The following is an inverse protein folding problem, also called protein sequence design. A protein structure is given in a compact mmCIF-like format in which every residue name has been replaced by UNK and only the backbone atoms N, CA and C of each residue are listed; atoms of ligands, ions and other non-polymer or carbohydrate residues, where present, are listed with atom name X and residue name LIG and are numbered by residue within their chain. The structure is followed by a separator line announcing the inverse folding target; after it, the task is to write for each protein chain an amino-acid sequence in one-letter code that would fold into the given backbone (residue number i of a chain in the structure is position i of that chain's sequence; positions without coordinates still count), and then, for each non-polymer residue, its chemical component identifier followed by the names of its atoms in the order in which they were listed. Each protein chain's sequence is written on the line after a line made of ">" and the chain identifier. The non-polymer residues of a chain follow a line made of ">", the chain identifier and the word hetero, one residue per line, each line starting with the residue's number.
data_IF_819568872047
#
_entry.id   IF_819568872047
#
_cell.length_a   1.000
_cell.length_b   1.000
_cell.length_c   1.000
_cell.angle_alpha   90.00
_cell.angle_beta   90.00
_cell.angle_gamma   90.00
#
_symmetry.space_group_name_H-M   'P 1'
#
loop_
_entity.id
_entity.type
_entity.pdbx_description
1 polymer ?
#
# COMPACT_ATOMS: atom_id res chain seq x y z
N UNK A 1 -57.66 7.06 41.43
CA UNK A 1 -56.72 6.09 41.60
C UNK A 1 -56.57 5.32 40.26
N UNK A 2 -55.43 5.23 39.84
CA UNK A 2 -55.42 3.78 38.64
C UNK A 2 -55.50 4.50 37.20
N UNK A 3 -55.11 5.23 36.29
CA UNK A 3 -54.53 5.01 34.71
C UNK A 3 -54.29 3.67 34.29
N UNK A 4 -54.20 3.33 33.20
CA UNK A 4 -53.61 1.89 32.74
C UNK A 4 -53.93 1.32 31.67
N UNK A 5 -54.42 1.93 30.40
CA UNK A 5 -54.07 0.78 29.32
C UNK A 5 -53.47 1.81 28.40
N UNK A 6 -52.60 2.00 28.31
CA UNK A 6 -51.64 2.87 27.34
C UNK A 6 -51.29 1.95 26.44
N UNK A 7 -51.96 2.07 24.68
CA UNK A 7 -51.79 1.94 23.98
C UNK A 7 -50.25 2.48 23.55
N UNK A 8 -48.88 1.94 23.44
CA UNK A 8 -47.85 3.16 22.69
C UNK A 8 -46.85 2.38 22.32
N UNK A 9 -46.59 2.31 20.97
CA UNK A 9 -45.67 2.21 19.96
C UNK A 9 -44.64 2.42 20.96
N UNK A 10 -43.42 1.04 21.34
CA UNK A 10 -42.08 1.22 21.17
C UNK A 10 -41.36 0.34 20.21
N UNK A 11 -41.46 0.47 19.29
CA UNK A 11 -40.25 -0.29 18.19
C UNK A 11 -39.18 0.80 18.69
N UNK A 12 -38.70 0.55 18.96
CA UNK A 12 -37.36 1.16 19.75
C UNK A 12 -35.81 -0.15 19.31
N UNK A 13 -35.07 0.06 18.82
CA UNK A 13 -33.57 0.24 18.33
C UNK A 13 -32.92 -1.02 18.88
N UNK A 14 -33.33 -1.97 17.36
CA UNK A 14 -32.27 -2.77 16.68
C UNK A 14 -31.32 -1.59 16.02
N UNK A 15 -30.35 -1.63 17.08
CA UNK A 15 -28.93 -0.82 16.75
C UNK A 15 -28.27 -1.44 17.45
N UNK A 16 -28.26 -2.22 17.65
CA UNK A 16 -26.72 -3.11 18.90
C UNK A 16 -25.96 -2.43 17.94
N UNK A 17 -24.66 -1.83 18.08
CA UNK A 17 -23.80 -1.39 17.20
C UNK A 17 -22.88 -2.43 16.42
N UNK A 18 -22.73 -2.82 15.20
CA UNK A 18 -21.80 -4.03 14.79
C UNK A 18 -20.61 -3.06 15.05
N UNK A 19 -19.55 -3.37 15.95
CA UNK A 19 -18.33 -2.73 16.22
C UNK A 19 -17.35 -2.39 14.63
N UNK A 20 -17.65 -1.70 13.92
CA UNK A 20 -16.77 -1.21 13.06
C UNK A 20 -15.58 -1.58 12.97
N UNK A 21 -15.08 -2.31 12.52
CA UNK A 21 -13.83 -3.32 12.45
C UNK A 21 -12.99 -2.24 11.54
N UNK A 22 -12.74 -1.07 12.17
CA UNK A 22 -11.80 0.30 11.50
C UNK A 22 -10.19 -1.14 11.43
N UNK A 23 -10.83 -1.80 10.62
CA UNK A 23 -8.92 -2.64 9.86
C UNK A 23 -8.29 -1.88 9.61
N UNK A 24 -7.12 -1.67 10.58
CA UNK A 24 -6.20 -1.07 10.51
C UNK A 24 -5.12 -2.25 9.39
N UNK A 25 -5.22 -2.13 7.82
CA UNK A 25 -4.55 -3.17 6.62
C UNK A 25 -3.40 -3.03 6.71
N UNK A 26 -2.53 -1.74 7.35
CA UNK A 26 -0.94 -1.70 7.09
C UNK A 26 -0.86 -1.85 8.61
N UNK A 27 0.33 -2.33 9.40
CA UNK A 27 0.55 -1.50 10.96
C UNK A 27 2.12 -1.93 10.50
N UNK A 28 2.89 -0.59 10.23
CA UNK A 28 4.26 -1.63 10.37
C UNK A 28 4.50 -0.76 11.91
N UNK A 29 5.37 -1.86 12.18
CA UNK A 29 5.95 -1.36 14.04
C UNK A 29 7.17 -0.52 13.79
N UNK A 30 7.31 0.64 14.24
CA UNK A 30 8.13 1.96 14.39
C UNK A 30 9.39 0.98 14.84
N UNK A 31 10.99 1.41 13.77
CA UNK A 31 11.82 0.93 13.80
C UNK A 31 12.09 -0.62 13.28
N UNK A 32 11.27 -1.25 12.81
CA UNK A 32 11.42 -2.07 12.64
C UNK A 32 11.45 -2.74 10.61
N UNK A 33 12.29 -3.00 10.34
CA UNK A 33 13.07 -3.31 8.59
C UNK A 33 11.75 -4.35 8.72
N UNK A 34 11.15 -4.52 7.11
CA UNK A 34 10.13 -4.77 6.65
C UNK A 34 10.66 -5.31 4.79
N UNK A 35 11.39 -6.22 5.24
CA UNK A 35 12.29 -6.81 3.81
C UNK A 35 10.89 -7.92 2.77
N UNK A 36 10.79 -7.15 1.55
CA UNK A 36 9.76 -7.54 0.49
C UNK A 36 10.53 -7.92 -0.90
N UNK A 37 10.22 -9.22 -1.02
CA UNK A 37 10.67 -9.60 -2.90
C UNK A 37 9.23 -9.45 -4.19
N UNK A 38 9.49 -8.65 -4.38
CA UNK A 38 8.22 -8.50 -5.87
C UNK A 38 9.13 -9.22 -6.65
N UNK A 39 8.20 -9.76 -7.77
CA UNK A 39 8.31 -10.45 -8.99
C UNK A 39 6.92 -10.17 -9.72
N UNK A 40 7.10 -9.26 -11.02
CA UNK A 40 5.90 -9.11 -11.69
C UNK A 40 6.44 -9.60 -13.10
N UNK A 41 5.58 -10.12 -13.74
CA UNK A 41 5.13 -10.29 -15.68
C UNK A 41 4.76 -9.77 -16.30
N UNK A 42 5.30 -8.84 -17.00
CA UNK A 42 4.73 -7.96 -18.04
C UNK A 42 4.73 -8.64 -19.41
N UNK A 43 3.27 -7.83 -20.14
CA UNK A 43 3.54 -8.57 -21.97
C UNK A 43 3.57 -6.69 -22.40
N UNK A 44 4.29 -6.57 -22.96
CA UNK A 44 3.94 -5.36 -24.41
C UNK A 44 3.75 -5.55 -25.45
N UNK A 45 2.89 -5.06 -25.97
CA UNK A 45 2.64 -5.37 -26.93
C UNK A 45 3.73 -4.72 -28.16
N UNK A 46 4.50 -5.84 -29.29
CA UNK A 46 5.74 -5.77 -29.75
C UNK A 46 6.61 -5.39 -29.42
N UNK A 47 6.78 -5.59 -27.85
CA UNK A 47 8.05 -5.74 -27.14
C UNK A 47 8.41 -6.41 -26.51
N UNK A 48 7.24 -7.53 -26.47
CA UNK A 48 7.63 -8.89 -25.55
C UNK A 48 7.21 -8.98 -24.20
N UNK A 49 8.03 -10.14 -23.68
CA UNK A 49 7.45 -10.72 -22.13
C UNK A 49 8.47 -9.96 -21.38
N UNK A 50 8.38 -9.38 -20.02
CA UNK A 50 9.44 -9.29 -19.17
C UNK A 50 9.29 -9.53 -17.83
N UNK A 51 10.03 -9.66 -17.15
CA UNK A 51 10.04 -9.81 -15.73
C UNK A 51 10.70 -8.73 -14.80
N UNK A 52 9.93 -8.40 -13.99
CA UNK A 52 10.18 -7.32 -13.03
C UNK A 52 10.60 -8.06 -11.40
N UNK A 53 11.76 -7.77 -11.25
CA UNK A 53 12.36 -8.62 -9.90
C UNK A 53 12.46 -7.69 -8.80
N UNK A 54 12.19 -7.19 -8.07
CA UNK A 54 12.90 -6.20 -7.31
C UNK A 54 12.91 -6.69 -5.34
N UNK A 55 13.94 -6.73 -5.09
CA UNK A 55 14.21 -6.71 -3.47
C UNK A 55 14.22 -5.54 -2.61
N UNK A 56 13.07 -5.24 -1.55
CA UNK A 56 12.97 -3.51 -1.25
C UNK A 56 12.49 -4.06 0.23
N UNK A 57 12.63 -2.89 1.25
CA UNK A 57 12.18 -2.54 2.46
C UNK A 57 11.56 -1.21 2.99
N UNK A 58 10.58 -1.04 4.04
CA UNK A 58 9.82 -0.60 4.56
C UNK A 58 10.21 -0.35 5.73
N UNK A 59 11.06 0.75 6.00
CA UNK A 59 11.36 0.91 7.89
C UNK A 59 10.06 2.25 8.38
N UNK A 60 9.22 1.69 9.20
CA UNK A 60 8.56 2.90 9.80
C UNK A 60 9.72 3.45 10.97
N UNK A 61 9.95 5.13 10.09
CA UNK A 61 10.54 6.01 10.89
C UNK A 61 10.11 6.89 11.72
N UNK A 62 8.55 7.04 11.42
CA UNK A 62 8.00 7.76 11.80
C UNK A 62 6.27 7.85 12.42
N UNK A 63 5.83 7.90 13.41
CA UNK A 63 4.07 7.53 13.31
C UNK A 63 3.71 8.36 13.84
N UNK A 64 2.43 9.40 13.42
CA UNK A 64 1.34 10.49 13.83
C UNK A 64 0.12 10.19 14.00
N UNK A 65 -0.33 9.82 14.92
CA UNK A 65 -1.78 9.53 15.13
C UNK A 65 -2.24 8.14 14.50
N UNK A 66 -2.87 8.10 13.07
CA UNK A 66 -2.64 7.01 12.41
C UNK A 66 -2.36 6.72 11.20
N UNK A 67 -1.26 7.71 10.80
CA UNK A 67 0.14 8.09 9.95
C UNK A 67 0.80 7.22 9.88
N UNK A 68 1.87 6.74 9.03
CA UNK A 68 3.29 5.95 9.17
C UNK A 68 3.89 6.92 8.18
N UNK A 69 4.82 7.10 8.13
CA UNK A 69 6.03 7.53 7.35
C UNK A 69 6.74 6.24 7.47
N UNK A 70 7.20 5.52 6.18
CA UNK A 70 7.90 5.00 5.83
C UNK A 70 8.91 4.91 5.28
N UNK A 71 10.13 4.27 4.88
CA UNK A 71 11.71 5.02 4.55
C UNK A 71 11.56 3.60 3.86
N UNK A 72 11.73 3.68 2.12
CA UNK A 72 12.30 2.83 1.50
C UNK A 72 13.28 2.96 0.95
N UNK A 73 13.64 1.61 1.52
CA UNK A 73 15.06 1.23 0.49
C UNK A 73 14.71 0.14 -0.66
N UNK A 74 15.92 0.18 -1.82
CA UNK A 74 15.89 -0.83 -2.86
C UNK A 74 16.59 -0.82 -2.41
N UNK A 75 17.25 -2.29 -2.70
CA UNK A 75 18.26 -2.96 -2.06
C UNK A 75 18.64 -3.71 -4.20
N UNK A 76 17.94 -4.52 -4.75
CA UNK A 76 17.74 -4.71 -6.15
C UNK A 76 16.28 -4.31 -7.06
N UNK A 77 16.47 -4.01 -8.39
CA UNK A 77 15.62 -3.57 -9.31
C UNK A 77 15.99 -4.46 -10.20
N UNK A 78 15.67 -5.84 -11.17
CA UNK A 78 15.99 -5.91 -12.16
C UNK A 78 15.12 -6.12 -13.20
N UNK A 79 14.93 -5.57 -14.36
CA UNK A 79 14.00 -6.06 -15.57
C UNK A 79 14.84 -6.53 -16.27
N UNK A 80 13.99 -8.08 -16.94
CA UNK A 80 14.80 -8.87 -17.86
C UNK A 80 13.73 -9.15 -18.60
N UNK A 81 13.94 -9.23 -20.19
CA UNK A 81 13.35 -10.43 -20.74
C UNK A 81 13.27 -11.61 -20.36
N UNK A 82 11.73 -12.35 -20.12
CA UNK A 82 11.49 -13.40 -19.88
C UNK A 82 12.02 -14.23 -20.48
N UNK A 83 12.91 -14.65 -21.77
CA UNK A 83 13.50 -14.95 -23.06
C UNK A 83 14.52 -15.35 -22.84
N UNK A 84 15.08 -13.90 -21.89
CA UNK A 84 16.97 -13.80 -21.79
C UNK A 84 16.98 -12.84 -20.64
N UNK A 85 17.57 -13.92 -19.28
CA UNK A 85 17.37 -12.88 -18.33
C UNK A 85 19.15 -12.28 -17.98
N UNK A 86 19.94 -12.72 -19.04
CA UNK A 86 21.28 -12.37 -18.58
C UNK A 86 21.45 -10.97 -19.23
N UNK A 87 20.20 -10.41 -20.08
CA UNK A 87 20.49 -9.04 -20.78
C UNK A 87 20.60 -8.27 -19.21
N UNK A 88 21.54 -7.36 -18.75
CA UNK A 88 21.57 -6.48 -17.75
C UNK A 88 20.75 -5.59 -18.01
N UNK A 89 19.91 -5.65 -16.99
CA UNK A 89 18.58 -4.60 -17.14
C UNK A 89 18.85 -3.03 -16.71
N UNK A 90 17.75 -2.27 -16.34
CA UNK A 90 18.10 -1.00 -15.35
C UNK A 90 19.10 -0.56 -14.48
N UNK A 91 19.94 -0.02 -15.21
CA UNK A 91 21.41 0.72 -14.46
C UNK A 91 20.96 1.86 -13.80
N UNK A 92 20.20 2.74 -13.36
CA UNK A 92 19.66 3.78 -12.07
C UNK A 92 20.35 3.36 -10.96
N UNK A 93 20.59 4.70 -10.28
CA UNK A 93 21.19 4.37 -9.01
C UNK A 93 19.71 4.45 -8.05
N UNK A 94 19.95 3.99 -7.33
CA UNK A 94 18.88 3.86 -6.34
C UNK A 94 18.62 4.18 -5.04
N UNK A 95 20.18 4.17 -4.77
CA UNK A 95 20.44 4.57 -3.50
C UNK A 95 20.41 5.96 -2.29
N UNK A 96 19.87 6.77 -2.95
CA UNK A 96 18.97 7.49 -2.50
C UNK A 96 18.05 7.66 -1.41
N UNK A 97 17.66 8.63 -0.51
CA UNK A 97 16.74 8.28 0.30
C UNK A 97 15.30 8.26 -0.22
N UNK A 98 14.13 7.53 -0.06
CA UNK A 98 12.91 8.16 -0.25
C UNK A 98 11.88 7.33 0.93
N UNK A 99 11.14 8.34 1.51
CA UNK A 99 10.17 8.54 2.38
C UNK A 99 8.66 8.56 1.62
N UNK A 100 7.41 7.95 2.32
CA UNK A 100 5.92 8.15 2.60
C UNK A 100 5.18 8.27 3.09
N UNK A 101 4.28 9.00 3.37
CA UNK A 101 3.19 8.95 4.56
C UNK A 101 1.88 7.98 3.91
N UNK A 102 1.63 6.64 4.60
CA UNK A 102 0.75 5.71 4.52
C UNK A 102 -0.34 5.78 5.73
N UNK A 103 -1.78 6.04 5.57
CA UNK A 103 -2.92 6.06 6.53
C UNK A 103 -3.12 4.59 6.79
N UNK A 104 -3.31 4.15 8.20
CA UNK A 104 -3.92 3.17 8.49
C UNK A 104 -4.86 2.37 7.41
N UNK A 105 -5.26 2.69 6.52
CA UNK A 105 -6.24 2.70 5.49
C UNK A 105 -5.59 2.46 4.07
N UNK A 106 -4.15 2.41 3.99
CA UNK A 106 -3.51 2.36 2.68
C UNK A 106 -3.39 3.45 2.13
N UNK A 107 -3.70 4.56 2.35
CA UNK A 107 -3.85 5.57 1.23
C UNK A 107 -2.41 6.45 1.25
N UNK A 108 -1.87 6.47 0.73
CA UNK A 108 -0.14 6.94 0.36
C UNK A 108 -0.41 8.59 0.18
N UNK A 109 -0.30 9.88 1.53
CA UNK A 109 -0.41 11.04 1.14
C UNK A 109 0.31 12.41 0.71
N UNK A 110 2.10 11.85 1.12
CA UNK A 110 2.70 12.27 1.03
C UNK A 110 4.30 11.39 0.26
N UNK A 111 4.91 12.10 -0.41
CA UNK A 111 6.12 11.35 -0.56
C UNK A 111 7.11 12.78 -1.00
N UNK A 112 8.48 12.15 0.15
CA UNK A 112 9.53 12.71 0.47
C UNK A 112 11.16 11.85 -0.52
N UNK A 113 11.86 12.67 -1.03
CA UNK A 113 12.87 12.50 -1.85
C UNK A 113 14.20 13.41 -1.85
N UNK A 114 15.08 13.54 -2.23
CA UNK A 114 16.15 14.21 -2.58
C UNK A 114 15.55 15.32 -4.09
N UNK A 115 15.99 16.57 -3.61
CA UNK A 115 16.25 17.87 -5.23
C UNK A 115 17.21 16.89 -6.10
N UNK A 116 16.66 17.24 -7.27
CA UNK A 116 17.27 16.54 -8.24
C UNK A 116 17.80 14.96 -8.28
N UNK A 117 16.88 13.98 -7.96
CA UNK A 117 16.58 12.85 -8.26
C UNK A 117 16.24 12.20 -9.33
N UNK A 118 16.63 11.37 -10.32
CA UNK A 118 16.24 11.19 -11.51
C UNK A 118 15.08 10.56 -11.33
N UNK A 119 14.10 11.08 -12.48
CA UNK A 119 12.34 11.37 -12.28
C UNK A 119 12.29 9.67 -12.74
N UNK A 120 12.69 8.55 -13.60
CA UNK A 120 12.63 7.20 -13.84
C UNK A 120 12.63 6.83 -12.21
N UNK A 121 13.89 6.68 -11.43
CA UNK A 121 13.74 6.53 -10.28
C UNK A 121 13.19 7.15 -9.51
N UNK A 122 12.45 8.50 -9.04
CA UNK A 122 11.05 8.68 -8.14
C UNK A 122 9.75 8.15 -8.75
N UNK A 123 9.67 7.92 -9.82
CA UNK A 123 8.40 7.45 -10.75
C UNK A 123 8.61 5.24 -10.04
N UNK A 124 9.59 5.19 -10.60
CA UNK A 124 9.64 3.54 -9.78
C UNK A 124 9.41 2.94 -8.29
N UNK A 125 10.23 4.06 -7.71
CA UNK A 125 10.28 4.36 -6.08
C UNK A 125 8.43 4.58 -5.66
N UNK A 126 7.90 5.45 -6.18
CA UNK A 126 6.46 5.90 -5.92
C UNK A 126 5.33 4.38 -6.60
N UNK A 127 5.59 4.00 -7.69
CA UNK A 127 5.19 2.75 -7.75
C UNK A 127 5.41 1.17 -6.94
N UNK A 128 6.50 1.52 -5.75
CA UNK A 128 6.87 0.63 -5.09
C UNK A 128 6.47 1.28 -3.73
N UNK A 129 5.73 2.00 -3.48
CA UNK A 129 5.24 2.73 -2.54
C UNK A 129 3.53 2.35 -2.75
N UNK A 130 3.15 2.07 -4.03
CA UNK A 130 1.73 2.16 -4.24
C UNK A 130 1.28 0.91 -4.13
N UNK A 131 2.19 -0.29 -3.73
CA UNK A 131 1.63 -1.40 -3.69
C UNK A 131 0.64 -1.72 -2.38
N UNK A 132 1.34 -0.73 -1.56
CA UNK A 132 0.26 -0.38 -0.60
C UNK A 132 -1.06 0.48 -0.83
N UNK A 133 -1.16 0.94 -1.49
CA UNK A 133 -2.52 1.92 -2.03
C UNK A 133 -3.34 1.16 -2.01
N UNK A 134 -3.42 -0.20 -2.24
CA UNK A 134 -4.58 -0.70 -2.76
C UNK A 134 -5.46 -0.62 -1.25
N UNK A 135 -6.48 0.08 -1.51
CA UNK A 135 -7.76 0.08 -1.22
C UNK A 135 -8.49 -1.21 -1.76
N UNK A 136 -8.84 -2.12 -1.34
CA UNK A 136 -9.90 -3.13 -1.87
C UNK A 136 -10.71 -2.35 -1.01
N UNK A 137 -11.80 -1.66 -2.18
CA UNK A 137 -12.98 -1.07 -2.37
C UNK A 137 -13.63 -2.28 -1.68
N UNK A 138 -13.75 -2.59 -0.75
CA UNK A 138 -15.10 -3.54 -0.10
C UNK A 138 -16.35 -3.11 -1.00
N UNK A 139 -17.01 -3.64 -1.88
CA UNK A 139 -17.92 -3.81 -2.50
C UNK A 139 -17.43 -4.73 -3.96
N UNK A 140 -17.06 -6.05 -3.69
CA UNK A 140 -16.72 -7.20 -4.38
C UNK A 140 -18.48 -7.40 -4.17
N UNK A 141 -19.97 -7.09 -4.62
CA UNK A 141 -20.79 -7.78 -4.97
C UNK A 141 -20.63 -9.45 -5.30
N UNK A 142 -21.00 -10.03 -4.51
CA UNK A 142 -21.14 -11.44 -4.93
C UNK A 142 -22.59 -11.45 -5.56
N UNK A 143 -22.79 -11.39 -6.97
CA UNK A 143 -23.80 -12.02 -7.56
C UNK A 143 -24.28 -13.43 -7.04
N UNK A 144 -25.62 -13.43 -6.36
CA UNK A 144 -26.18 -14.93 -6.23
C UNK A 144 -26.96 -14.52 -7.45
#
# INVERSE_FOLDING_TARGET
>A
MGIWSVTSFFLFAIFSGIPGNDGKFINFKNGYEYVYRYEGHSTIKDLGKFIVKAKVSYTNIRTVTDDQELLLKVYTINVTPEQNTDVKGMDNDFSKWFSFVISSRGVVNHVFHPRGEDEEVVAIKKGLASIFAAKLHQEGEVLH
#
